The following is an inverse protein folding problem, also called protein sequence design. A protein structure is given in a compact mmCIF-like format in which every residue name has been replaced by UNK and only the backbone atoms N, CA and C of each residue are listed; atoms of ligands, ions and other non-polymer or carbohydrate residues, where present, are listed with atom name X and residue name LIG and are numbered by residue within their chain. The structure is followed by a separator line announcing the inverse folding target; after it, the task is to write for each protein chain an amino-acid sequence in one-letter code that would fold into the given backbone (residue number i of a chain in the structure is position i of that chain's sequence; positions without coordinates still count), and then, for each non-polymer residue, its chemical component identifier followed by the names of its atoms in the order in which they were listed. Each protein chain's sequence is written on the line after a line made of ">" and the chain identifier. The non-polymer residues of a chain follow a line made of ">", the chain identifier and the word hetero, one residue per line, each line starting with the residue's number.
data_IF_756589699590
#
_entry.id   IF_756589699590
#
_cell.length_a   1.000
_cell.length_b   1.000
_cell.length_c   1.000
_cell.angle_alpha   90.00
_cell.angle_beta   90.00
_cell.angle_gamma   90.00
#
_symmetry.space_group_name_H-M   'P 1'
#
loop_
_entity.id
_entity.type
_entity.pdbx_description
1 polymer ?
#
# COMPACT_ATOMS: atom_id res chain seq x y z
N UNK A 1 -19.97 -14.87 5.13
CA UNK A 1 -20.22 -13.72 6.25
C UNK A 1 -21.37 -13.23 4.97
N UNK A 2 -22.48 -12.65 5.76
CA UNK A 2 -23.62 -12.81 5.26
C UNK A 2 -24.04 -11.50 4.93
N UNK A 3 -24.83 -10.86 4.52
CA UNK A 3 -24.91 -9.48 3.76
C UNK A 3 -25.46 -8.54 4.80
N UNK A 4 -26.04 -9.04 6.03
CA UNK A 4 -26.82 -8.25 7.13
C UNK A 4 -25.40 -8.15 8.25
N UNK A 5 -24.01 -8.40 7.65
CA UNK A 5 -22.95 -7.81 8.73
C UNK A 5 -22.99 -9.46 10.09
N UNK A 6 -23.41 -10.58 9.70
CA UNK A 6 -23.55 -11.66 10.56
C UNK A 6 -22.88 -12.73 10.12
N UNK A 7 -21.97 -13.17 11.26
CA UNK A 7 -21.00 -14.24 10.95
C UNK A 7 -19.47 -13.69 10.35
N UNK A 8 -19.05 -12.91 10.96
CA UNK A 8 -18.12 -12.08 10.64
C UNK A 8 -16.92 -12.89 10.81
N UNK A 9 -15.86 -12.99 11.12
CA UNK A 9 -14.72 -13.99 11.13
C UNK A 9 -12.95 -13.01 11.00
N UNK A 10 -12.23 -13.60 11.77
CA UNK A 10 -10.42 -12.92 11.29
C UNK A 10 -10.42 -13.79 10.13
N UNK A 11 -10.48 -13.07 8.66
CA UNK A 11 -9.48 -13.41 7.75
C UNK A 11 -8.06 -13.74 7.90
N UNK A 12 -7.77 -12.87 8.20
CA UNK A 12 -6.92 -12.51 8.21
C UNK A 12 -6.10 -11.81 9.87
N UNK A 13 -4.53 -12.04 10.54
CA UNK A 13 -4.19 -10.89 11.18
C UNK A 13 -2.87 -10.36 11.29
N UNK A 14 -2.44 -9.66 12.45
CA UNK A 14 -0.88 -8.87 12.38
C UNK A 14 -0.28 -8.28 11.08
N UNK A 15 -1.59 -7.18 10.45
CA UNK A 15 -1.82 -6.37 9.55
C UNK A 15 -1.75 -5.15 10.36
N UNK A 16 -0.85 -4.30 10.47
CA UNK A 16 -0.58 -3.03 11.02
C UNK A 16 -1.86 -1.90 10.77
N UNK A 17 -2.14 -1.51 9.31
CA UNK A 17 -3.17 -0.53 9.28
C UNK A 17 -3.32 -1.07 7.53
N UNK A 18 -4.11 -1.92 7.40
CA UNK A 18 -4.18 -2.29 5.66
C UNK A 18 -5.59 -1.42 5.35
N UNK A 19 -4.84 -0.12 4.30
CA UNK A 19 -5.93 0.72 4.32
C UNK A 19 -6.37 0.38 2.52
N UNK A 20 -5.57 0.51 1.93
CA UNK A 20 -6.01 -0.02 0.11
C UNK A 20 -6.82 -1.32 -0.07
N UNK A 21 -7.39 -1.71 -0.42
CA UNK A 21 -7.47 -2.96 -1.02
C UNK A 21 -8.01 -3.08 -2.01
N UNK A 22 -7.94 -4.05 -2.61
CA UNK A 22 -8.35 -4.48 -4.02
C UNK A 22 -8.29 -6.40 -4.71
N UNK A 23 -9.26 -6.81 -5.31
CA UNK A 23 -8.93 -8.05 -5.47
C UNK A 23 -8.13 -8.23 -7.27
N UNK A 24 -7.46 -8.75 -6.79
CA UNK A 24 -6.30 -9.47 -8.32
C UNK A 24 -7.64 -9.60 -9.42
N UNK A 25 -7.61 -9.09 -10.52
CA UNK A 25 -8.26 -10.01 -11.08
C UNK A 25 -8.00 -11.22 -12.39
N UNK A 26 -6.59 -11.33 -11.94
CA UNK A 26 -5.54 -12.45 -12.71
C UNK A 26 -6.38 -14.04 -11.81
N UNK A 27 -5.85 -13.82 -10.61
CA UNK A 27 -5.93 -14.82 -9.73
C UNK A 27 -6.79 -14.57 -8.11
N UNK A 28 -8.12 -13.71 -8.15
CA UNK A 28 -8.68 -13.43 -7.18
C UNK A 28 -8.74 -13.57 -6.13
N UNK A 29 -6.97 -13.57 -5.53
CA UNK A 29 -6.69 -12.58 -4.35
C UNK A 29 -7.17 -11.85 -3.90
N UNK A 30 -7.23 -11.49 -2.89
CA UNK A 30 -7.12 -9.64 -2.48
C UNK A 30 -5.61 -9.63 -1.76
N UNK A 31 -5.41 -8.60 -2.19
CA UNK A 31 -4.18 -7.35 -1.81
C UNK A 31 -4.57 -6.23 -1.22
N UNK A 32 -3.56 -6.18 -0.50
CA UNK A 32 -3.74 -4.67 0.44
C UNK A 32 -2.40 -3.99 0.67
N UNK A 33 -2.68 -2.66 1.20
CA UNK A 33 -1.40 -2.23 0.87
C UNK A 33 -1.38 -1.64 2.05
N UNK A 34 -0.56 -1.82 2.92
CA UNK A 34 -0.13 -1.72 4.90
C UNK A 34 0.67 -0.34 5.15
N UNK A 35 0.38 0.69 5.81
CA UNK A 35 0.92 1.49 6.73
C UNK A 35 1.65 0.84 7.83
N UNK A 36 3.19 1.18 7.73
CA UNK A 36 4.02 -0.27 9.01
C UNK A 36 4.72 0.68 9.92
N UNK A 37 5.21 0.30 11.04
CA UNK A 37 5.70 1.61 11.77
C UNK A 37 6.31 2.31 11.91
N UNK A 38 6.43 3.30 12.72
CA UNK A 38 6.98 4.09 12.90
C UNK A 38 8.52 4.60 13.84
N UNK A 39 8.75 5.47 13.91
CA UNK A 39 10.32 5.34 14.94
C UNK A 39 11.15 4.13 14.98
N UNK A 40 11.79 3.63 13.69
CA UNK A 40 12.74 2.65 13.97
C UNK A 40 13.60 3.04 12.74
N UNK A 41 13.91 4.62 12.65
CA UNK A 41 14.81 5.33 11.81
C UNK A 41 14.06 5.61 10.35
N UNK A 42 14.37 6.07 9.83
CA UNK A 42 14.43 6.92 8.40
C UNK A 42 13.94 5.61 6.92
N UNK A 43 14.90 4.51 7.22
CA UNK A 43 14.79 3.84 6.14
C UNK A 43 14.09 1.92 6.61
N UNK A 44 13.56 2.30 7.79
CA UNK A 44 12.75 0.91 8.16
C UNK A 44 11.67 1.37 9.21
N UNK A 45 10.30 0.94 8.92
CA UNK A 45 10.39 -0.42 8.16
C UNK A 45 9.59 -0.07 7.02
N UNK A 46 9.63 -0.87 5.24
CA UNK A 46 8.67 -0.45 4.66
C UNK A 46 7.71 -0.40 5.38
N UNK A 47 6.35 0.70 4.79
CA UNK A 47 5.13 -0.06 4.05
C UNK A 47 5.33 -1.25 3.11
N UNK A 48 3.97 -1.78 2.92
CA UNK A 48 3.94 -2.63 2.17
C UNK A 48 2.80 -2.82 1.17
N UNK A 49 2.70 -4.01 0.07
CA UNK A 49 1.64 -4.73 -0.62
C UNK A 49 2.00 -6.03 -0.22
N UNK A 50 0.55 -6.42 -0.18
CA UNK A 50 1.13 -8.25 -0.04
C UNK A 50 -0.39 -8.74 -0.58
N UNK A 51 -0.22 -10.29 -0.89
CA UNK A 51 -1.81 -10.73 -1.18
C UNK A 51 -1.89 -11.68 0.67
N UNK A 52 -3.17 -11.05 0.63
CA UNK A 52 -3.79 -11.28 2.02
C UNK A 52 -4.46 -13.50 2.19
N UNK A 53 -3.35 -13.87 3.19
CA UNK A 53 -3.94 -15.20 3.15
C UNK A 53 -4.89 -15.47 4.12
N UNK A 54 -6.25 -16.53 3.93
CA UNK A 54 -6.75 -16.60 4.62
C UNK A 54 -5.75 -17.89 5.94
N UNK A 55 -6.14 -16.98 7.06
CA UNK A 55 -5.14 -17.36 8.31
C UNK A 55 -3.98 -16.70 8.56
N UNK A 56 -3.58 -15.97 7.64
CA UNK A 56 -2.52 -15.31 8.12
C UNK A 56 -1.95 -14.34 8.83
N UNK A 57 -0.30 -14.70 9.36
CA UNK A 57 0.04 -13.55 10.38
C UNK A 57 1.22 -12.82 9.62
N UNK A 58 0.50 -11.41 9.39
CA UNK A 58 1.58 -10.36 8.99
C UNK A 58 2.43 -9.73 10.14
N UNK A 59 2.70 -9.98 11.27
CA UNK A 59 3.93 -9.92 12.19
C UNK A 59 3.09 -8.82 13.45
N UNK A 60 2.91 -7.70 12.91
CA UNK A 60 1.84 -7.02 13.98
C UNK A 60 0.98 -7.40 14.98
N UNK A 61 1.70 -6.80 16.49
CA UNK A 61 2.37 -5.92 16.80
C UNK A 61 4.27 -6.35 17.10
N UNK A 62 3.98 -7.98 16.69
CA UNK A 62 5.60 -8.49 17.60
C UNK A 62 6.63 -8.87 16.81
N UNK A 63 6.42 -8.64 15.71
CA UNK A 63 7.70 -8.73 14.33
C UNK A 63 7.35 -7.89 13.13
N UNK A 64 7.86 -7.82 12.40
CA UNK A 64 7.51 -6.55 11.17
C UNK A 64 8.45 -7.03 9.86
N UNK A 65 8.04 -7.33 8.69
CA UNK A 65 8.35 -7.32 7.48
C UNK A 65 9.08 -8.92 7.35
N UNK A 66 8.29 -9.81 7.71
CA UNK A 66 8.62 -11.04 8.02
C UNK A 66 9.22 -11.78 9.48
N UNK A 67 9.76 -12.34 10.07
CA UNK A 67 10.39 -13.18 11.22
C UNK A 67 11.59 -12.12 11.87
N UNK A 68 11.67 -10.78 11.90
CA UNK A 68 12.20 -9.60 12.57
C UNK A 68 11.58 -9.14 13.50
N UNK A 69 11.65 -9.54 14.52
CA UNK A 69 11.27 -9.38 15.83
C UNK A 69 11.04 -7.38 16.31
N UNK A 70 10.03 -7.11 17.03
CA UNK A 70 9.75 -5.60 16.59
C UNK A 70 10.57 -5.42 18.30
N UNK A 71 11.54 -4.68 18.24
CA UNK A 71 12.58 -4.01 19.20
C UNK A 71 11.56 -2.78 20.19
N UNK A 72 10.56 -2.44 19.90
CA UNK A 72 10.20 -1.16 20.19
C UNK A 72 9.08 -1.81 21.32
N UNK A 73 8.32 -3.30 20.68
CA UNK A 73 7.48 -3.82 21.54
C UNK A 73 7.75 -3.76 23.22
N UNK A 74 7.01 -3.46 24.04
CA UNK A 74 7.52 -3.55 25.48
C UNK A 74 6.33 -4.81 26.47
N UNK A 75 5.59 -5.00 25.38
CA UNK A 75 4.55 -6.20 26.12
C UNK A 75 5.45 -7.43 26.65
N UNK A 76 4.57 -8.71 26.75
CA UNK A 76 5.34 -10.15 26.45
C UNK A 76 5.91 -10.71 25.25
N UNK A 77 6.98 -11.25 25.36
CA UNK A 77 7.63 -12.04 24.12
C UNK A 77 7.12 -13.02 23.37
N UNK A 78 6.63 -13.05 22.36
CA UNK A 78 5.80 -13.87 21.10
C UNK A 78 7.19 -14.57 20.14
N UNK A 79 7.80 -15.25 20.63
CA UNK A 79 8.30 -15.89 19.63
C UNK A 79 7.47 -16.87 18.73
N UNK A 80 6.81 -17.37 18.83
CA UNK A 80 6.17 -18.27 18.37
C UNK A 80 5.59 -17.77 17.22
N UNK A 81 4.88 -16.34 17.50
CA UNK A 81 4.21 -15.53 16.37
C UNK A 81 5.09 -14.60 15.48
N UNK A 82 6.06 -14.13 16.12
CA UNK A 82 7.37 -14.00 15.33
C UNK A 82 8.11 -14.71 13.77
N UNK A 83 8.10 -15.99 14.55
CA UNK A 83 8.40 -17.57 13.70
C UNK A 83 7.10 -17.69 12.60
N UNK A 84 5.75 -17.52 13.18
CA UNK A 84 5.01 -17.29 12.06
C UNK A 84 4.82 -16.31 11.03
N UNK A 85 5.10 -15.67 10.86
CA UNK A 85 4.98 -14.13 10.24
C UNK A 85 5.51 -14.08 8.80
N UNK A 86 4.47 -13.44 8.43
CA UNK A 86 4.51 -14.14 6.84
C UNK A 86 5.02 -12.83 6.24
N UNK A 87 6.14 -12.76 4.74
CA UNK A 87 7.08 -11.52 4.55
C UNK A 87 6.20 -11.38 3.91
N UNK A 88 5.67 -9.74 3.73
CA UNK A 88 5.15 -9.21 2.27
C UNK A 88 5.82 -9.13 0.90
N UNK A 89 4.82 -9.16 -0.37
CA UNK A 89 5.19 -9.60 -1.27
C UNK A 89 6.12 -8.41 -1.81
N UNK A 90 5.51 -7.22 -1.73
CA UNK A 90 6.37 -6.09 -2.32
C UNK A 90 6.93 -4.80 -1.28
N UNK A 91 7.86 -4.26 -0.88
CA UNK A 91 8.10 -3.31 -0.08
C UNK A 91 8.07 -1.93 -0.78
N UNK A 92 7.01 -1.21 -0.37
CA UNK A 92 6.89 0.13 -0.78
C UNK A 92 7.74 1.62 -0.64
N UNK A 93 8.30 0.96 0.21
CA UNK A 93 9.18 2.31 0.95
C UNK A 93 8.66 2.57 2.62
N UNK A 94 9.69 3.11 2.68
CA UNK A 94 9.95 3.29 4.95
C UNK A 94 8.48 4.88 4.58
N UNK A 95 7.92 4.93 5.27
CA UNK A 95 7.16 6.32 5.75
C UNK A 95 6.57 6.94 4.51
N UNK A 96 6.29 5.89 3.58
CA UNK A 96 5.59 6.66 2.42
C UNK A 96 4.18 6.42 2.36
N UNK A 97 3.49 6.20 3.29
CA UNK A 97 1.91 6.30 3.74
C UNK A 97 1.26 5.65 2.60
N UNK A 98 1.33 4.41 2.13
CA UNK A 98 0.12 3.82 1.28
C UNK A 98 -0.77 3.29 0.76
N UNK A 99 -1.55 4.42 1.14
CA UNK A 99 -3.10 4.23 1.42
C UNK A 99 -4.04 3.37 0.37
N UNK A 100 -3.68 4.06 -0.73
CA UNK A 100 -4.93 3.38 -2.04
C UNK A 100 -4.35 1.93 -2.62
N UNK A 101 -4.79 1.44 -3.26
CA UNK A 101 -4.62 -0.05 -3.99
C UNK A 101 -5.78 0.07 -5.13
N UNK A 102 -4.97 -0.09 -6.37
CA UNK A 102 -6.39 -0.41 -7.43
C UNK A 102 -5.78 -1.29 -8.59
N UNK A 103 -6.30 -2.33 -9.25
CA UNK A 103 -5.28 -2.82 -10.27
C UNK A 103 -6.02 -2.09 -11.68
N UNK A 104 -5.24 -2.25 -12.14
CA UNK A 104 -5.80 -1.58 -13.70
C UNK A 104 -6.41 -2.87 -14.86
N UNK A 105 -7.69 -3.01 -15.13
CA UNK A 105 -7.99 -3.76 -16.14
C UNK A 105 -8.41 -3.28 -17.38
N UNK A 106 -8.29 -2.06 -17.39
CA UNK A 106 -9.00 -1.22 -18.77
C UNK A 106 -7.87 -1.09 -19.88
N UNK A 107 -8.20 -0.37 -21.02
CA UNK A 107 -7.43 -0.55 -22.21
C UNK A 107 -6.75 0.66 -22.30
N UNK A 108 -7.15 2.02 -21.55
CA UNK A 108 -6.97 3.41 -22.38
C UNK A 108 -5.29 3.52 -22.16
N UNK A 109 -4.76 3.34 -20.94
CA UNK A 109 -3.36 3.09 -20.77
C UNK A 109 -2.62 2.39 -21.28
N UNK A 110 -0.94 2.78 -21.34
CA UNK A 110 -0.35 1.41 -22.51
C UNK A 110 -0.52 0.34 -21.48
N UNK A 111 0.20 -0.56 -22.07
CA UNK A 111 -0.41 -1.89 -22.20
C UNK A 111 0.77 -2.64 -21.57
N UNK A 112 1.21 -1.79 -20.38
CA UNK A 112 2.26 -2.27 -19.45
C UNK A 112 1.37 -2.19 -17.80
N UNK A 113 0.79 -1.44 -17.93
CA UNK A 113 -0.21 -1.12 -16.63
C UNK A 113 -1.24 -1.98 -16.79
N UNK A 114 -1.69 -2.58 -17.88
CA UNK A 114 -2.75 -3.77 -17.78
C UNK A 114 -2.56 -5.12 -17.03
N UNK A 115 -3.50 -5.20 -15.72
CA UNK A 115 -3.43 -6.03 -14.51
C UNK A 115 -2.32 -6.07 -13.84
N UNK A 116 -1.48 -4.61 -13.35
CA UNK A 116 -0.88 -4.11 -12.60
C UNK A 116 -1.65 -3.38 -11.62
N UNK A 117 -0.86 -3.32 -10.26
CA UNK A 117 -1.59 -2.31 -9.08
C UNK A 117 -0.86 -0.47 -9.41
N UNK A 118 -2.25 0.28 -9.13
CA UNK A 118 -1.60 1.93 -8.46
C UNK A 118 -1.83 1.69 -6.81
N UNK A 119 -1.12 2.73 -6.40
CA UNK A 119 -1.40 2.58 -5.02
C UNK A 119 -0.97 4.19 -4.71
N UNK A 120 -2.07 4.60 -4.05
CA UNK A 120 -1.20 6.05 -3.46
C UNK A 120 -0.49 6.56 -2.73
N UNK A 121 0.36 7.00 -2.93
CA UNK A 121 1.38 7.47 -1.11
C UNK A 121 1.28 8.82 -1.19
N UNK A 122 1.10 8.90 0.52
CA UNK A 122 -0.03 9.37 0.99
C UNK A 122 1.45 11.04 1.57
N UNK A 123 2.13 10.25 2.02
CA UNK A 123 3.58 10.66 2.37
C UNK A 123 3.95 11.13 3.86
N UNK A 124 5.24 11.05 4.04
CA UNK A 124 6.15 10.85 5.26
C UNK A 124 5.29 12.12 6.64
N UNK A 125 5.62 11.67 7.47
CA UNK A 125 5.56 12.84 8.85
C UNK A 125 6.68 12.20 9.45
N UNK A 126 7.31 10.63 9.40
CA UNK A 126 8.07 10.45 10.43
C UNK A 126 9.52 9.69 9.20
N UNK A 127 10.03 10.51 8.78
CA UNK A 127 11.33 10.47 8.35
C UNK A 127 11.67 12.19 7.88
N UNK A 128 13.24 11.91 8.37
CA UNK A 128 14.02 13.29 7.49
C UNK A 128 13.41 13.93 6.51
N UNK A 129 13.43 12.92 5.31
CA UNK A 129 13.29 13.29 4.04
C UNK A 129 11.65 12.95 3.59
N UNK A 130 11.44 14.10 3.02
CA UNK A 130 9.73 13.95 2.13
C UNK A 130 9.91 12.21 1.41
N UNK A 131 9.26 11.36 1.61
CA UNK A 131 9.04 9.92 0.75
C UNK A 131 7.36 9.60 0.72
N UNK A 132 7.06 9.00 -0.49
CA UNK A 132 5.62 9.09 -1.08
C UNK A 132 5.28 10.09 -1.77
N UNK A 133 3.98 10.91 -1.90
CA UNK A 133 3.35 12.30 -2.42
C UNK A 133 3.87 11.80 -3.40
N UNK A 134 3.17 10.72 -4.04
CA UNK A 134 2.77 10.33 -5.56
C UNK A 134 1.96 8.96 -5.73
N UNK A 135 1.53 8.82 -6.87
CA UNK A 135 1.38 7.37 -7.35
C UNK A 135 2.16 6.58 -7.56
N UNK A 136 2.50 5.67 -7.60
CA UNK A 136 3.41 4.32 -7.90
C UNK A 136 2.25 3.67 -8.74
N UNK A 137 3.56 3.03 -9.57
CA UNK A 137 2.90 1.30 -10.14
C UNK A 137 3.60 0.35 -9.54
N UNK A 138 2.75 -0.81 -9.57
CA UNK A 138 3.40 -2.11 -9.39
C UNK A 138 3.24 -2.79 -10.61
N UNK A 139 4.65 -3.39 -11.39
CA UNK A 139 4.02 -4.20 -12.66
C UNK A 139 3.87 -5.43 -11.92
N UNK A 140 2.45 -6.39 -12.49
CA UNK A 140 2.48 -7.64 -12.48
C UNK A 140 3.27 -8.62 -13.47
N UNK A 141 3.02 -9.87 -13.58
CA UNK A 141 3.78 -10.86 -14.15
C UNK A 141 2.92 -12.30 -13.87
N UNK A 142 2.61 -12.95 -14.92
CA UNK A 142 1.68 -14.27 -14.64
C UNK A 142 1.28 -14.49 -13.26
N UNK A 143 0.42 -13.59 -12.97
CA UNK A 143 -0.54 -13.32 -11.52
C UNK A 143 0.33 -12.80 -10.43
N UNK A 144 1.55 -12.19 -10.47
CA UNK A 144 2.21 -11.85 -9.45
C UNK A 144 2.94 -10.53 -9.45
N UNK A 145 2.95 -10.27 -8.56
CA UNK A 145 3.98 -8.85 -8.43
C UNK A 145 4.99 -8.78 -8.70
N UNK A 146 5.96 -7.90 -9.49
CA UNK A 146 7.45 -8.04 -9.81
C UNK A 146 8.47 -7.51 -8.71
N UNK A 147 7.95 -6.97 -7.66
CA UNK A 147 8.53 -6.49 -6.84
C UNK A 147 9.32 -4.87 -7.10
N UNK A 148 9.13 -4.84 -8.49
CA UNK A 148 9.29 -3.49 -8.53
C UNK A 148 8.24 -1.97 -8.54
N UNK A 149 8.85 -1.10 -8.39
CA UNK A 149 8.03 0.40 -9.02
C UNK A 149 8.61 1.27 -9.36
N UNK A 150 7.72 1.90 -10.08
CA UNK A 150 7.14 2.69 -11.12
C UNK A 150 6.60 3.90 -10.52
N UNK A 151 7.37 5.19 -10.64
CA UNK A 151 6.76 6.45 -10.19
C UNK A 151 5.48 6.59 -11.48
N UNK A 152 4.01 7.10 -11.23
CA UNK A 152 3.11 6.99 -12.15
C UNK A 152 2.69 8.60 -12.44
N UNK A 153 2.73 9.25 -11.00
CA UNK A 153 2.25 10.70 -10.94
C UNK A 153 2.97 11.03 -9.92
N UNK A 154 3.88 12.37 -9.89
CA UNK A 154 4.64 12.62 -8.91
C UNK A 154 4.59 14.49 -9.02
N UNK A 155 5.52 15.21 -8.48
CA UNK A 155 5.20 16.66 -8.30
C UNK A 155 4.17 17.45 -7.27
N UNK A 156 3.94 16.48 -6.07
CA UNK A 156 3.36 17.11 -5.46
C UNK A 156 4.35 17.40 -4.39
N UNK A 157 5.68 17.60 -4.40
CA UNK A 157 5.91 18.66 -2.97
C UNK A 157 5.88 19.62 -3.99
N UNK A 158 6.01 20.39 -3.04
CA UNK A 158 6.12 22.02 -3.40
C UNK A 158 7.47 22.98 -3.44
N UNK A 159 7.79 22.58 -2.43
CA UNK A 159 8.90 23.22 -1.13
C UNK A 159 9.37 22.33 -0.45
N UNK A 160 10.40 21.25 -0.63
CA UNK A 160 10.37 20.20 0.51
C UNK A 160 11.20 21.47 1.98
N UNK A 161 12.04 22.68 1.55
CA UNK A 161 12.59 23.13 2.61
C UNK A 161 11.69 23.96 3.63
N UNK A 162 10.07 24.24 2.81
CA UNK A 162 9.26 25.06 3.27
C UNK A 162 8.42 23.93 4.24
N UNK A 163 8.31 22.67 3.67
CA UNK A 163 7.20 21.83 4.03
C UNK A 163 6.23 22.37 3.32
N UNK A 164 6.23 22.51 2.25
CA UNK A 164 4.97 22.96 1.43
C UNK A 164 4.63 21.81 0.48
N UNK A 165 3.26 21.29 -0.01
CA UNK A 165 2.87 20.32 -0.79
C UNK A 165 1.59 20.69 -1.26
N UNK A 166 1.56 20.53 -2.52
CA UNK A 166 0.21 21.06 -3.96
C UNK A 166 -1.01 19.62 -3.34
N UNK A 167 -0.67 18.52 -2.69
CA UNK A 167 -1.57 17.55 -2.41
C UNK A 167 -0.86 16.81 -1.97
N UNK A 168 -1.71 15.35 -1.44
CA UNK A 168 -1.17 13.77 -0.90
C UNK A 168 -2.21 12.98 -1.30
N UNK A 169 -1.94 11.93 -2.03
CA UNK A 169 -2.59 11.31 -3.13
C UNK A 169 -3.17 10.13 -1.59
N UNK A 170 -4.29 9.95 -1.92
CA UNK A 170 -4.65 8.91 -1.06
C UNK A 170 -5.27 7.40 -1.66
N UNK A 171 -6.56 7.96 -2.50
CA UNK A 171 -6.75 6.30 -3.19
C UNK A 171 -7.08 6.38 -4.89
N UNK A 172 -7.03 5.44 -5.23
CA UNK A 172 -6.65 5.29 -6.61
C UNK A 172 -8.24 4.55 -7.17
N UNK A 173 -8.77 5.15 -8.68
CA UNK A 173 -9.56 4.33 -9.17
C UNK A 173 -9.80 4.65 -10.50
N UNK A 174 -10.07 3.17 -11.36
CA UNK A 174 -10.58 3.48 -12.71
C UNK A 174 -11.79 3.09 -13.29
N UNK A 175 -11.90 4.80 -13.55
CA UNK A 175 -13.50 4.81 -14.66
C UNK A 175 -13.74 3.90 -16.06
N UNK A 176 -15.14 4.20 -15.93
CA UNK A 176 -15.58 3.04 -16.87
C UNK A 176 -14.68 4.20 -18.69
N UNK A 177 -13.92 4.97 -18.48
CA UNK A 177 -13.66 5.30 -19.78
C UNK A 177 -11.96 4.96 -19.60
N UNK A 178 -11.89 4.01 -18.36
CA UNK A 178 -10.10 3.57 -18.22
C UNK A 178 -9.16 4.96 -17.82
N UNK A 179 -9.79 5.81 -17.84
CA UNK A 179 -8.84 7.01 -16.84
C UNK A 179 -8.62 6.62 -15.13
N UNK A 180 -7.66 7.28 -14.91
CA UNK A 180 -7.94 7.03 -13.36
C UNK A 180 -8.11 8.33 -12.35
N UNK A 181 -9.22 8.18 -11.76
CA UNK A 181 -8.87 9.04 -10.27
C UNK A 181 -7.72 8.77 -9.54
N UNK A 182 -7.57 9.78 -8.69
CA UNK A 182 -6.57 10.19 -7.56
C UNK A 182 -7.62 10.66 -7.02
N UNK A 183 -7.60 10.26 -5.61
CA UNK A 183 -8.00 11.19 -4.20
C UNK A 183 -7.04 12.06 -3.88
N UNK A 184 -7.56 13.43 -3.30
CA UNK A 184 -6.32 14.23 -2.58
C UNK A 184 -6.86 14.74 -1.15
N UNK A 185 -6.82 14.06 -0.47
CA UNK A 185 -7.30 14.66 0.98
C UNK A 185 -7.13 16.11 1.63
N UNK A 186 -5.93 16.64 1.34
CA UNK A 186 -4.98 17.70 1.69
C UNK A 186 -5.46 18.57 1.32
N UNK A 187 -5.54 18.89 -0.56
CA UNK A 187 -5.99 19.79 -1.49
C UNK A 187 -7.16 19.61 -1.49
N UNK A 188 -8.42 18.81 -0.65
CA UNK A 188 -9.59 18.29 -1.24
C UNK A 188 -10.11 18.52 -2.69
N UNK A 189 -9.28 17.59 -3.25
CA UNK A 189 -8.98 17.44 -5.04
C UNK A 189 -9.78 16.26 -5.15
N UNK A 190 -10.23 15.56 -6.59
CA UNK A 190 -9.82 14.25 -7.11
C UNK A 190 -9.30 15.14 -8.33
N UNK A 191 -8.01 14.34 -8.54
CA UNK A 191 -7.57 14.34 -10.21
C UNK A 191 -7.85 13.09 -11.04
N UNK A 192 -8.02 13.29 -12.20
CA UNK A 192 -8.50 12.44 -13.24
C UNK A 192 -7.38 12.48 -14.17
N UNK A 193 -6.58 11.22 -14.54
CA UNK A 193 -5.49 11.34 -15.49
C UNK A 193 -6.03 10.36 -16.72
N UNK A 194 -5.66 11.14 -17.48
CA UNK A 194 -6.23 10.41 -18.71
C UNK A 194 -5.09 10.57 -19.99
N UNK A 195 -4.64 9.05 -20.85
CA UNK A 195 -3.79 8.89 -21.86
C UNK A 195 -4.39 9.60 -22.97
N UNK A 196 -3.46 10.40 -23.96
CA UNK A 196 -4.44 10.52 -25.01
C UNK A 196 -4.65 9.55 -26.43
#
# INVERSE_FOLDING_TARGET
>A
INPDGSGERIYAAGLRNPVGMDWNPADGKLYTAVNERDKLGDELVPDYMTSVQEGGFYGWPYAYFGQHEDPSFKGPKKPDLVKKTLVPDVALGSHTASLGLTFYTADKFPAKYKGGAFIGQHGSWNSSKWVGYKVVYVPFKDGKPTGLLEDFLTGFIADAEKGEVYGRPVETGVLKDGSILVTDDASNRIWRIAAK
#
